data_IF_865090852075
#
_entry.id   IF_865090852075
#
_cell.length_a   1.000
_cell.length_b   1.000
_cell.length_c   1.000
_cell.angle_alpha   90.00
_cell.angle_beta   90.00
_cell.angle_gamma   90.00
#
_symmetry.space_group_name_H-M   'P 1'
#
loop_
_entity.id
_entity.type
_entity.pdbx_description
1 polymer ?
#
# COMPACT_ATOMS: atom_id res chain seq x y z
N UNK A 1 -13.36 -18.31 -15.15
CA UNK A 1 -12.20 -17.97 -15.16
C UNK A 1 -11.88 -16.93 -14.02
N UNK A 2 -11.25 -15.84 -13.70
CA UNK A 2 -10.85 -15.52 -12.15
C UNK A 2 -12.35 -14.79 -12.32
N UNK A 3 -12.59 -13.85 -13.42
CA UNK A 3 -13.88 -12.75 -13.04
C UNK A 3 -14.88 -13.01 -13.18
N UNK A 4 -15.35 -14.67 -13.52
CA UNK A 4 -16.70 -15.30 -13.75
C UNK A 4 -16.69 -15.68 -11.90
N UNK A 5 -15.86 -16.07 -11.22
CA UNK A 5 -15.86 -16.65 -10.05
C UNK A 5 -15.84 -15.05 -9.27
N UNK A 6 -15.99 -13.99 -9.60
CA UNK A 6 -15.51 -12.43 -8.69
C UNK A 6 -16.64 -11.56 -9.21
N UNK A 7 -17.29 -12.38 -9.99
CA UNK A 7 -18.51 -11.01 -10.46
C UNK A 7 -19.81 -10.91 -9.46
N UNK A 8 -19.80 -12.34 -8.97
CA UNK A 8 -20.89 -12.57 -7.86
C UNK A 8 -21.15 -11.85 -6.23
N UNK A 9 -19.82 -11.27 -6.17
CA UNK A 9 -19.50 -10.48 -5.43
C UNK A 9 -19.48 -8.96 -5.17
N UNK A 10 -20.17 -8.44 -6.41
CA UNK A 10 -20.34 -7.05 -6.68
C UNK A 10 -19.03 -6.15 -6.05
N UNK A 11 -17.81 -6.30 -5.86
CA UNK A 11 -16.56 -5.28 -5.31
C UNK A 11 -16.56 -4.62 -5.92
N UNK A 12 -16.26 -3.45 -4.76
CA UNK A 12 -15.82 -2.21 -5.61
C UNK A 12 -15.05 -1.89 -6.12
N UNK A 13 -15.40 -0.96 -7.34
CA UNK A 13 -14.14 -0.67 -8.16
C UNK A 13 -13.11 0.19 -7.49
N UNK A 14 -12.86 0.46 -6.40
CA UNK A 14 -11.52 0.93 -5.84
C UNK A 14 -11.26 0.62 -4.29
N UNK A 15 -11.84 -0.93 -4.44
CA UNK A 15 -10.87 -1.74 -3.37
C UNK A 15 -10.90 -3.19 -3.70
N UNK A 16 -10.92 -3.32 -5.08
CA UNK A 16 -10.63 -4.69 -5.43
C UNK A 16 -9.50 -4.53 -6.50
N UNK A 17 -8.10 -5.23 -6.04
CA UNK A 17 -7.02 -5.49 -6.62
C UNK A 17 -6.67 -6.54 -6.85
N UNK A 18 -5.99 -7.22 -8.23
CA UNK A 18 -5.71 -8.48 -8.61
C UNK A 18 -4.17 -8.28 -8.56
N UNK A 19 -3.26 -8.79 -7.33
CA UNK A 19 -1.67 -9.36 -7.77
C UNK A 19 -1.31 -10.54 -8.29
N UNK A 20 -0.29 -9.79 -8.88
CA UNK A 20 0.45 -11.29 -9.64
C UNK A 20 2.07 -10.77 -9.55
N UNK A 21 2.94 -12.34 -9.36
CA UNK A 21 3.94 -12.32 -9.94
C UNK A 21 4.52 -12.23 -10.84
N UNK A 22 3.85 -12.77 -12.39
CA UNK A 22 3.87 -12.70 -13.82
C UNK A 22 3.65 -11.42 -14.19
N UNK A 23 5.00 -11.34 -15.00
CA UNK A 23 5.43 -10.23 -15.89
C UNK A 23 4.57 -10.07 -16.99
N UNK A 24 3.76 -11.17 -17.29
CA UNK A 24 2.77 -11.08 -18.50
C UNK A 24 1.63 -10.19 -17.90
N UNK A 25 1.01 -10.38 -16.51
CA UNK A 25 -0.44 -9.71 -16.39
C UNK A 25 -0.83 -8.66 -16.73
N UNK A 26 -0.53 -7.71 -17.02
CA UNK A 26 -0.49 -6.30 -17.46
C UNK A 26 -1.19 -6.32 -19.15
N UNK A 27 -0.04 -6.90 -19.80
CA UNK A 27 -0.71 -7.23 -21.45
C UNK A 27 -1.54 -8.13 -21.16
N UNK A 28 -1.72 -9.11 -20.56
CA UNK A 28 -2.63 -10.27 -20.52
C UNK A 28 -4.07 -9.97 -20.40
N UNK A 29 -4.28 -9.10 -19.32
CA UNK A 29 -5.77 -8.60 -18.37
C UNK A 29 -5.87 -7.14 -19.79
N UNK A 30 -5.22 -6.81 -20.21
CA UNK A 30 -5.58 -5.55 -21.35
C UNK A 30 -5.78 -6.35 -22.69
N UNK A 31 -5.00 -7.33 -22.70
CA UNK A 31 -5.44 -8.22 -24.34
C UNK A 31 -6.65 -8.61 -24.07
N UNK A 32 -7.46 -8.79 -22.63
CA UNK A 32 -8.38 -9.96 -23.20
C UNK A 32 -9.85 -8.88 -22.02
N UNK A 33 -9.55 -7.67 -22.09
CA UNK A 33 -10.32 -7.24 -21.40
C UNK A 33 -11.16 -7.19 -20.13
N UNK A 34 -9.73 -8.18 -19.05
CA UNK A 34 -10.32 -8.07 -18.15
C UNK A 34 -10.19 -6.79 -17.30
N UNK A 35 -11.79 -6.59 -16.70
CA UNK A 35 -12.53 -5.52 -15.63
C UNK A 35 -11.96 -4.79 -14.96
N UNK A 36 -10.72 -5.74 -13.65
CA UNK A 36 -10.96 -5.78 -12.33
C UNK A 36 -9.62 -5.38 -12.79
N UNK A 37 -9.12 -3.97 -11.64
CA UNK A 37 -7.71 -3.66 -12.12
C UNK A 37 -6.69 -4.88 -11.75
N UNK A 38 -5.30 -4.86 -12.25
CA UNK A 38 -4.32 -5.67 -11.88
C UNK A 38 -2.80 -4.79 -11.38
N UNK A 39 -2.24 -5.03 -10.74
CA UNK A 39 -0.63 -4.64 -10.45
C UNK A 39 0.26 -5.84 -10.18
N UNK A 40 1.56 -5.78 -10.78
CA UNK A 40 2.45 -7.05 -10.59
C UNK A 40 3.68 -6.54 -9.32
N UNK A 41 3.57 -7.97 -9.00
CA UNK A 41 4.40 -8.28 -7.69
C UNK A 41 5.60 -7.36 -8.42
N UNK A 42 7.03 -6.71 -8.01
CA UNK A 42 8.06 -6.78 -8.64
C UNK A 42 9.27 -6.46 -7.29
N UNK A 43 10.37 -7.50 -7.59
CA UNK A 43 10.68 -8.14 -9.04
C UNK A 43 10.07 -9.17 -9.00
N UNK A 44 10.23 -9.91 -10.24
CA UNK A 44 9.86 -11.45 -10.14
C UNK A 44 10.49 -12.35 -9.53
N UNK A 45 9.90 -12.93 -8.77
CA UNK A 45 11.26 -14.02 -7.72
C UNK A 45 11.46 -15.39 -8.28
N UNK A 46 12.26 -15.69 -8.66
CA UNK A 46 12.53 -17.15 -9.14
C UNK A 46 11.79 -18.23 -8.37
N UNK A 47 11.33 -19.11 -8.60
CA UNK A 47 10.83 -20.47 -7.84
C UNK A 47 12.02 -20.77 -7.24
N UNK A 48 13.15 -20.99 -7.38
CA UNK A 48 14.21 -21.98 -6.98
C UNK A 48 15.75 -20.93 -6.68
N UNK A 49 16.04 -21.52 -5.34
CA UNK A 49 17.22 -21.01 -5.03
C UNK A 49 17.75 -21.08 -3.29
N UNK A 50 18.86 -20.30 -3.40
CA UNK A 50 18.88 -19.83 -1.46
C UNK A 50 18.16 -19.25 -0.74
N UNK A 51 18.16 -19.12 0.53
CA UNK A 51 17.68 -17.34 0.86
C UNK A 51 16.93 -16.43 0.40
N UNK A 52 15.38 -15.88 0.83
CA UNK A 52 14.41 -14.99 -0.15
C UNK A 52 14.96 -14.22 -0.60
N UNK A 53 15.60 -13.36 0.67
CA UNK A 53 16.43 -11.97 0.11
C UNK A 53 17.40 -12.23 -0.95
N UNK A 54 18.35 -13.54 -0.44
CA UNK A 54 19.37 -13.88 -1.79
C UNK A 54 18.77 -13.92 -2.96
N UNK A 55 17.91 -14.51 -3.24
CA UNK A 55 17.14 -14.75 -4.35
C UNK A 55 16.32 -13.27 -5.30
N UNK A 56 15.73 -12.48 -4.49
CA UNK A 56 15.51 -11.32 -4.62
C UNK A 56 16.32 -10.59 -5.19
N UNK A 57 17.45 -10.22 -4.24
CA UNK A 57 18.45 -8.46 -4.60
C UNK A 57 19.51 -9.83 -5.92
N UNK A 58 19.56 -10.90 -6.13
CA UNK A 58 20.62 -11.57 -7.22
C UNK A 58 19.96 -11.80 -8.44
N UNK A 59 18.23 -11.09 -8.37
CA UNK A 59 17.52 -11.51 -9.69
C UNK A 59 18.34 -10.23 -10.75
N UNK A 60 18.90 -10.32 -12.08
CA UNK A 60 19.00 -9.68 -12.95
C UNK A 60 17.84 -8.24 -12.76
N UNK A 61 16.56 -8.94 -12.79
CA UNK A 61 15.54 -7.83 -12.80
C UNK A 61 15.30 -6.98 -11.60
N UNK A 62 15.98 -7.32 -10.21
CA UNK A 62 15.75 -6.82 -9.32
C UNK A 62 16.83 -4.91 -9.76
N UNK A 63 17.89 -5.59 -10.10
CA UNK A 63 19.16 -4.61 -10.22
C UNK A 63 18.89 -3.38 -11.29
N UNK A 64 18.30 -4.47 -12.53
CA UNK A 64 18.28 -3.96 -14.08
C UNK A 64 16.62 -2.68 -13.49
N UNK A 65 15.95 -3.04 -12.63
CA UNK A 65 14.67 -2.43 -12.56
C UNK A 65 14.39 -1.22 -11.55
N UNK A 66 14.65 0.33 -12.29
CA UNK A 66 14.97 1.17 -11.43
C UNK A 66 13.07 1.68 -10.97
N UNK A 67 12.92 1.91 -9.96
CA UNK A 67 11.55 2.61 -9.04
C UNK A 67 11.22 3.21 -10.19
N UNK A 68 11.77 3.94 -10.94
CA UNK A 68 10.41 5.11 -11.51
C UNK A 68 10.60 4.38 -13.14
N UNK A 69 11.29 3.44 -13.58
CA UNK A 69 11.13 2.40 -14.46
C UNK A 69 10.01 1.67 -14.28
N UNK A 70 9.76 1.58 -13.40
CA UNK A 70 8.58 0.48 -12.72
C UNK A 70 7.51 1.37 -12.77
N UNK A 71 7.29 2.61 -12.32
CA UNK A 71 6.28 3.59 -12.15
C UNK A 71 5.66 3.51 -13.94
N UNK A 72 6.67 3.70 -14.42
CA UNK A 72 6.65 4.38 -16.06
C UNK A 72 5.88 2.79 -16.65
N UNK A 73 6.36 1.97 -16.52
CA UNK A 73 5.99 0.63 -16.73
C UNK A 73 4.37 0.19 -16.39
N UNK A 74 3.93 0.29 -15.49
CA UNK A 74 2.39 -0.09 -15.09
C UNK A 74 1.58 0.89 -15.40
N UNK A 75 2.33 2.40 -15.16
CA UNK A 75 1.43 3.06 -15.99
C UNK A 75 0.86 3.20 -17.59
N UNK A 76 2.30 2.76 -18.35
CA UNK A 76 1.63 2.30 -19.66
C UNK A 76 1.02 1.34 -20.17
N UNK A 77 0.85 0.25 -18.77
CA UNK A 77 0.18 -0.93 -18.56
C UNK A 77 -1.27 -1.00 -18.45
N UNK A 78 -1.89 0.71 -17.42
CA UNK A 78 -2.84 1.17 -17.45
C UNK A 78 -2.73 0.43 -15.52
N UNK A 79 -2.07 0.14 -14.97
CA UNK A 79 -2.45 -0.35 -13.59
C UNK A 79 -2.69 0.80 -12.82
N UNK A 80 -3.02 1.14 -12.02
CA UNK A 80 -3.57 1.99 -10.81
C UNK A 80 -2.32 1.85 -9.47
N UNK A 81 -1.59 1.34 -9.66
CA UNK A 81 -1.17 1.05 -8.25
C UNK A 81 0.51 0.18 -8.93
N UNK A 82 1.31 0.51 -8.02
CA UNK A 82 2.37 -0.16 -8.09
C UNK A 82 2.37 -1.62 -7.35
N UNK A 83 3.05 -2.55 -6.93
CA UNK A 83 3.19 -4.05 -6.02
C UNK A 83 5.23 -3.84 -6.41
N UNK A 84 5.67 -3.59 -5.04
CA UNK A 84 7.31 -3.90 -5.13
C UNK A 84 7.96 -4.30 -3.46
N UNK A 85 8.95 -4.71 -3.26
CA UNK A 85 9.43 -5.34 -2.41
C UNK A 85 10.06 -3.83 -1.56
N UNK A 86 10.01 -4.39 -0.46
CA UNK A 86 10.69 -3.47 0.75
C UNK A 86 12.02 -2.87 0.27
N UNK A 87 13.27 -3.91 -0.02
CA UNK A 87 14.79 -3.64 -0.93
C UNK A 87 14.38 -2.89 -1.51
N UNK A 88 13.90 -2.41 -2.66
CA UNK A 88 13.63 -1.05 -3.37
C UNK A 88 13.24 0.40 -2.45
N UNK A 89 13.13 0.21 -1.28
CA UNK A 89 13.27 1.70 -0.90
C UNK A 89 13.92 1.95 0.93
N UNK A 90 14.22 0.58 1.56
CA UNK A 90 14.99 0.46 2.25
C UNK A 90 15.85 -0.42 2.51
N UNK A 91 17.01 -0.35 3.43
CA UNK A 91 18.14 -1.10 3.05
C UNK A 91 19.55 -0.69 2.74
N UNK A 92 20.44 -1.50 2.37
CA UNK A 92 21.79 -0.94 1.26
C UNK A 92 21.09 -1.61 0.12
N UNK A 93 20.16 -2.16 0.03
CA UNK A 93 19.97 -2.52 -1.33
C UNK A 93 19.20 -1.98 -2.45
N UNK A 94 18.50 -0.91 -1.54
CA UNK A 94 18.05 0.10 -2.66
C UNK A 94 19.20 1.39 -3.13
N UNK A 95 20.62 0.74 -2.82
CA UNK A 95 21.28 1.50 -3.82
C UNK A 95 22.19 0.45 -5.09
N UNK A 96 21.74 -0.42 -5.26
CA UNK A 96 22.21 -1.74 -5.87
C UNK A 96 21.44 -1.38 -7.42
N UNK A 97 20.68 -0.46 -7.83
CA UNK A 97 19.92 -0.37 -9.11
C UNK A 97 20.72 0.69 -9.76
N UNK A 98 20.25 0.69 -11.51
CA UNK A 98 21.30 1.25 -11.94
C UNK A 98 20.29 2.67 -12.39
N UNK A 99 20.03 3.82 -10.89
CA UNK A 99 19.30 5.27 -10.57
C UNK A 99 19.17 5.54 -9.53
N UNK A 100 18.54 6.68 -9.24
CA UNK A 100 18.35 7.15 -8.18
C UNK A 100 17.85 6.64 -7.17
N UNK A 101 18.14 6.37 -5.68
CA UNK A 101 17.51 5.34 -4.77
C UNK A 101 16.36 6.09 -4.38
N UNK A 102 15.43 5.62 -4.25
CA UNK A 102 13.70 6.05 -3.60
C UNK A 102 13.82 5.55 -1.93
N UNK A 103 13.30 5.91 -1.29
CA UNK A 103 13.44 5.84 0.35
C UNK A 103 12.37 6.40 1.14
N UNK A 104 11.77 4.93 2.06
CA UNK A 104 10.65 5.53 2.93
C UNK A 104 10.75 6.70 3.58
N UNK A 105 11.53 7.25 3.69
CA UNK A 105 11.65 9.02 4.85
C UNK A 105 12.87 9.77 3.88
N UNK A 106 12.25 11.05 4.32
CA UNK A 106 13.21 12.16 4.01
C UNK A 106 13.29 12.56 2.54
N UNK A 107 14.07 13.05 1.38
CA UNK A 107 13.87 13.52 0.06
C UNK A 107 14.05 12.44 -0.61
N UNK A 108 14.35 11.32 -0.15
CA UNK A 108 14.02 9.98 -1.42
C UNK A 108 12.46 9.42 -1.35
N UNK A 109 11.94 9.66 -0.26
CA UNK A 109 10.16 9.10 -0.08
C UNK A 109 9.58 10.71 -1.13
N UNK A 110 10.14 12.12 -0.90
CA UNK A 110 9.84 13.12 -1.92
C UNK A 110 10.11 12.57 -3.05
N UNK A 111 11.18 12.22 -3.76
CA UNK A 111 11.09 11.55 -4.73
C UNK A 111 10.49 10.92 -5.37
N UNK A 112 9.82 9.68 -4.44
CA UNK A 112 9.17 8.45 -4.87
C UNK A 112 7.69 9.43 -5.00
N UNK A 113 7.10 10.28 -4.18
CA UNK A 113 5.95 10.61 -4.36
C UNK A 113 5.55 11.47 -5.47
N UNK A 114 6.42 12.24 -5.76
CA UNK A 114 6.72 12.76 -7.02
C UNK A 114 6.42 11.99 -7.86
N UNK A 115 7.10 10.94 -8.06
CA UNK A 115 7.23 9.97 -9.10
C UNK A 115 5.79 9.34 -9.40
N UNK A 116 5.52 8.89 -8.47
CA UNK A 116 4.01 7.93 -8.44
C UNK A 116 2.83 9.13 -8.69
N UNK A 117 3.17 10.17 -8.39
CA UNK A 117 2.26 11.21 -8.64
C UNK A 117 0.47 10.91 -8.38
N UNK A 118 0.05 9.91 -7.47
CA UNK A 118 -1.23 9.54 -6.83
C UNK A 118 -1.34 8.15 -6.73
N UNK A 119 -0.82 7.40 -7.84
CA UNK A 119 -0.51 5.79 -8.18
C UNK A 119 -0.32 5.58 -7.07
N UNK A 120 -1.13 4.18 -6.41
CA UNK A 120 -1.02 3.28 -5.56
C UNK A 120 0.38 3.07 -5.54
N UNK A 121 0.70 2.82 -3.68
CA UNK A 121 2.15 1.71 -4.24
C UNK A 121 2.18 0.81 -2.81
N UNK A 122 1.99 -0.40 -3.27
CA UNK A 122 2.30 -1.67 -2.52
C UNK A 122 3.35 -2.03 -1.92
N UNK A 123 3.43 -2.29 -0.98
CA UNK A 123 5.41 -2.86 -0.30
C UNK A 123 4.79 -4.05 0.37
N UNK A 124 6.13 -5.36 0.37
CA UNK A 124 5.85 -6.63 0.73
C UNK A 124 7.63 -6.65 1.02
N UNK A 125 7.96 -7.58 1.64
CA UNK A 125 7.28 -7.59 3.11
C UNK A 125 7.08 -6.05 3.91
N UNK A 126 5.90 -6.31 4.56
CA UNK A 126 5.38 -5.13 5.63
C UNK A 126 5.68 -5.65 7.31
N UNK A 127 7.45 -5.21 7.87
CA UNK A 127 7.15 -5.94 9.20
C UNK A 127 7.42 -4.79 9.68
N UNK A 128 6.66 -4.98 11.20
CA UNK A 128 5.88 -4.48 12.08
C UNK A 128 6.76 -2.76 12.35
N UNK A 129 8.25 -2.90 12.49
CA UNK A 129 9.22 -1.58 13.27
C UNK A 129 9.29 -0.69 11.81
N UNK A 130 8.12 -1.10 10.82
CA UNK A 130 8.25 -0.23 9.79
C UNK A 130 6.82 0.25 8.98
N UNK A 131 5.74 -0.39 10.19
CA UNK A 131 4.38 -0.45 9.42
C UNK A 131 4.19 0.89 9.35
N UNK A 132 4.39 1.61 10.85
CA UNK A 132 3.74 3.21 11.08
C UNK A 132 4.28 4.15 10.20
N UNK A 133 5.12 4.23 9.97
CA UNK A 133 6.37 5.00 8.71
C UNK A 133 6.03 4.44 7.09
N UNK A 134 5.57 3.39 6.90
CA UNK A 134 5.53 3.34 5.75
C UNK A 134 3.91 3.78 5.16
N UNK A 135 3.34 3.71 6.45
CA UNK A 135 1.86 4.30 6.40
C UNK A 135 1.89 5.62 6.42
N UNK A 136 2.57 6.20 6.84
CA UNK A 136 2.91 7.78 6.93
C UNK A 136 3.17 7.91 5.93
N UNK A 137 4.18 7.74 5.32
CA UNK A 137 4.54 7.56 3.48
C UNK A 137 3.74 7.33 2.49
N UNK A 138 2.85 6.94 3.07
CA UNK A 138 1.20 7.23 2.24
C UNK A 138 1.59 5.71 1.14
N UNK A 139 2.19 4.40 1.46
CA UNK A 139 1.78 3.08 1.28
C UNK A 139 1.06 1.99 1.82
N UNK A 140 0.58 1.43 0.84
CA UNK A 140 -0.11 0.25 1.10
C UNK A 140 0.83 -1.24 1.43
N UNK A 141 0.40 -1.70 2.94
CA UNK A 141 1.66 -2.41 2.96
C UNK A 141 0.87 -4.08 2.78
N UNK A 142 1.77 -4.84 2.69
CA UNK A 142 1.19 -6.28 2.22
C UNK A 142 1.95 -6.98 3.22
N UNK A 143 1.20 -7.38 4.27
CA UNK A 143 1.67 -8.38 5.92
C UNK A 143 1.08 -9.85 5.76
N UNK A 144 2.06 -10.11 6.67
CA UNK A 144 1.94 -11.68 7.44
C UNK A 144 1.20 -11.30 8.46
N UNK A 145 1.42 -10.71 9.31
CA UNK A 145 1.29 -10.34 10.43
C UNK A 145 -0.23 -9.52 10.59
N UNK A 146 -1.44 -10.29 10.33
CA UNK A 146 -2.55 -10.19 10.63
C UNK A 146 -3.28 -10.12 12.00
N UNK A 147 -2.67 -10.64 12.98
CA UNK A 147 -3.31 -10.58 14.09
C UNK A 147 -3.38 -10.08 14.59
N UNK A 148 -5.50 -9.76 14.86
CA UNK A 148 -5.97 -8.92 15.82
C UNK A 148 -5.65 -8.56 16.94
N UNK A 149 -4.98 -9.67 17.60
CA UNK A 149 -4.48 -9.53 19.05
C UNK A 149 -3.30 -8.48 18.89
N UNK A 150 -2.47 -8.33 18.13
CA UNK A 150 -0.85 -7.71 18.11
C UNK A 150 -1.80 -5.98 17.78
N UNK A 151 -1.97 -5.20 18.95
CA UNK A 151 -2.43 -3.57 19.56
C UNK A 151 -1.01 -3.14 19.55
N UNK A 152 -0.04 -3.23 19.78
CA UNK A 152 0.97 -2.30 20.15
C UNK A 152 2.23 -2.72 18.95
N UNK A 153 2.39 -1.69 18.53
CA UNK A 153 3.80 -1.75 17.34
C UNK A 153 5.17 -1.98 18.25
N UNK A 154 6.10 -2.26 17.78
CA UNK A 154 7.78 -2.75 18.37
C UNK A 154 7.83 -0.96 19.27
N UNK A 155 7.79 0.29 18.34
CA UNK A 155 7.99 1.68 18.73
C UNK A 155 7.04 1.92 19.50
N UNK A 156 6.06 0.79 20.27
CA UNK A 156 5.43 1.47 21.78
C UNK A 156 3.94 2.60 21.11
N UNK A 157 4.06 2.74 19.52
CA UNK A 157 2.62 3.13 18.83
C UNK A 157 1.70 1.87 19.32
N UNK A 158 0.26 2.76 18.97
CA UNK A 158 -0.90 2.13 18.28
C UNK A 158 -1.02 1.35 17.25
N UNK A 159 -0.90 0.18 17.32
CA UNK A 159 -1.43 -0.08 15.63
C UNK A 159 -2.98 -0.46 15.36
N UNK A 160 -2.84 0.40 14.75
CA UNK A 160 -4.84 0.75 13.45
C UNK A 160 -4.39 0.18 12.30
N UNK A 161 -5.37 -1.14 12.53
CA UNK A 161 -5.54 -1.86 10.95
C UNK A 161 -6.19 -1.58 9.81
N UNK A 162 -6.82 -0.67 10.44
CA UNK A 162 -8.17 0.19 9.49
C UNK A 162 -7.52 1.40 9.01
N UNK A 163 -6.38 2.04 8.67
CA UNK A 163 -6.30 3.30 8.22
C UNK A 163 -6.95 4.20 6.93
N UNK A 164 -7.14 3.35 6.24
CA UNK A 164 -7.96 3.81 5.02
C UNK A 164 -9.42 3.26 5.34
N UNK A 165 -9.94 2.55 5.42
CA UNK A 165 -11.50 1.83 5.82
C UNK A 165 -12.04 2.14 6.66
N UNK A 166 -11.48 2.85 8.14
CA UNK A 166 -11.88 3.95 9.39
C UNK A 166 -11.19 4.71 9.64
N UNK A 167 -10.47 5.85 8.83
CA UNK A 167 -9.76 6.49 9.80
C UNK A 167 -9.35 7.24 10.93
N UNK A 168 -8.76 7.14 11.42
CA UNK A 168 -8.53 7.89 13.18
C UNK A 168 -9.03 9.05 13.07
N UNK A 169 -9.45 9.59 13.54
CA UNK A 169 -8.96 11.43 13.59
C UNK A 169 -8.66 11.71 14.74
N UNK A 170 -8.10 13.06 14.84
CA UNK A 170 -6.93 13.39 15.77
C UNK A 170 -7.70 12.95 17.41
N UNK A 171 -8.31 13.29 17.83
CA UNK A 171 -9.02 12.67 19.26
C UNK A 171 -8.37 11.16 19.40
N UNK A 172 -9.22 10.41 17.90
CA UNK A 172 -8.80 8.99 18.71
C UNK A 172 -7.38 8.44 18.65
N UNK A 173 -6.72 9.25 17.72
CA UNK A 173 -5.06 9.40 17.25
C UNK A 173 -4.36 9.31 19.06
N UNK A 174 -4.91 10.31 19.30
CA UNK A 174 -4.07 10.96 20.40
C UNK A 174 -4.48 10.41 21.91
N UNK A 175 -5.58 10.27 21.89
CA UNK A 175 -6.25 8.76 23.15
C UNK A 175 -5.58 7.56 22.73
N UNK A 176 -4.94 7.20 21.84
CA UNK A 176 -4.25 6.10 21.27
C UNK A 176 -2.51 5.96 21.68
N UNK A 177 -2.37 6.68 21.00
CA UNK A 177 -0.69 7.44 21.04
C UNK A 177 -0.26 7.77 23.06
N UNK A 178 -1.26 8.17 23.93
CA UNK A 178 -1.09 8.43 24.96
C UNK A 178 -1.83 7.48 25.91
N UNK A 179 -2.31 6.33 25.25
CA UNK A 179 -2.70 5.39 26.46
C UNK A 179 -1.54 4.29 26.70
N UNK A 180 -1.89 4.02 28.01
CA UNK A 180 -0.72 2.38 28.31
C UNK A 180 -0.98 1.23 27.81
N UNK A 181 -0.22 0.10 26.93
CA UNK A 181 -0.44 -0.82 26.29
C UNK A 181 -1.62 -1.97 26.87
N UNK A 182 -1.87 -2.10 28.59
CA UNK A 182 -2.77 -2.79 28.77
C UNK A 182 -4.29 -2.23 28.33
N UNK A 183 -4.50 -0.83 27.97
CA UNK A 183 -5.63 -0.62 27.78
C UNK A 183 -6.40 -0.39 26.28
N UNK A 184 -4.76 -0.79 25.93
CA UNK A 184 -4.79 -0.23 24.23
C UNK A 184 -6.02 -0.97 22.95
N UNK A 185 -6.23 -2.70 23.90
CA UNK A 185 -6.98 -3.19 22.97
C UNK A 185 -8.59 -3.12 23.37
N UNK A 186 -8.70 -2.43 24.42
CA UNK A 186 -10.10 -1.88 24.51
C UNK A 186 -10.03 -0.42 23.83
N UNK A 187 -9.53 0.08 23.91
CA UNK A 187 -9.23 1.68 22.96
C UNK A 187 -9.88 0.97 21.79
N UNK A 188 -8.88 -0.01 21.23
CA UNK A 188 -8.68 -0.02 19.53
C UNK A 188 -10.41 -0.52 19.32
N UNK A 189 -10.73 -1.26 19.56
CA UNK A 189 -12.06 -2.08 20.07
C UNK A 189 -12.95 -1.02 20.29
N UNK A 190 -13.44 -0.21 21.13
CA UNK A 190 -14.07 1.55 21.48
C UNK A 190 -14.17 1.69 20.18
N UNK A 191 -12.46 2.73 19.65
CA UNK A 191 -12.50 3.34 18.33
C UNK A 191 -12.83 2.51 17.05
N UNK A 192 -12.92 1.22 16.80
CA UNK A 192 -13.57 0.60 15.73
C UNK A 192 -15.10 0.68 15.49
N UNK A 193 -15.93 0.34 16.85
CA UNK A 193 -17.60 0.93 17.13
C UNK A 193 -17.77 2.22 16.99
N UNK A 194 -16.99 2.60 17.25
CA UNK A 194 -17.19 4.57 17.18
C UNK A 194 -16.90 5.19 15.86
N UNK A 195 -16.21 4.85 15.24
CA UNK A 195 -15.72 5.37 13.93
C UNK A 195 -16.86 5.33 12.87
N UNK A 196 -16.65 6.19 12.03
CA UNK A 196 -17.25 5.68 10.84
C UNK A 196 -16.49 5.14 10.14
N UNK A 197 -16.68 4.13 9.17
CA UNK A 197 -16.48 3.63 7.98
C UNK A 197 -16.18 5.01 7.04
N UNK A 198 -15.49 4.26 5.94
CA UNK A 198 -15.12 4.91 4.68
C UNK A 198 -16.69 5.40 4.08
N UNK A 199 -17.57 4.42 3.64
CA UNK A 199 -19.00 4.57 3.24
C UNK A 199 -19.43 5.85 4.12
N UNK A 200 -19.45 5.77 5.13
CA UNK A 200 -20.26 6.36 6.57
C UNK A 200 -19.70 7.71 6.91
N UNK A 201 -18.28 7.91 6.35
CA UNK A 201 -17.98 8.97 6.26
C UNK A 201 -18.51 10.10 5.57
N UNK A 202 -18.83 11.83 5.95
CA UNK A 202 -19.62 12.90 5.15
C UNK A 202 -18.76 13.31 4.51
N UNK A 203 -19.61 13.73 2.90
CA UNK A 203 -18.15 14.23 2.25
C UNK A 203 -17.24 14.96 1.81
N UNK A 204 -18.17 16.48 3.48
CA UNK A 204 -16.87 16.96 3.43
C UNK A 204 -15.25 16.27 4.20
N UNK A 205 -15.78 15.41 4.84
CA UNK A 205 -15.00 14.99 6.09
C UNK A 205 -13.89 13.94 5.14
N UNK A 206 -14.16 13.12 4.04
CA UNK A 206 -13.86 12.43 2.92
C UNK A 206 -12.87 13.46 1.82
N UNK A 207 -13.36 14.12 1.83
CA UNK A 207 -12.88 15.01 0.87
C UNK A 207 -11.40 15.98 1.68
N UNK A 208 -11.60 16.24 2.44
CA UNK A 208 -10.87 16.99 3.70
C UNK A 208 -9.49 15.80 3.66
N UNK A 209 -9.68 14.18 4.27
CA UNK A 209 -8.18 13.47 3.82
C UNK A 209 -7.94 13.44 3.02
N UNK A 210 -9.03 13.69 1.52
CA UNK A 210 -8.25 13.25 0.17
C UNK A 210 -7.42 14.32 -0.39
N UNK A 211 -7.52 15.67 0.47
CA UNK A 211 -6.92 16.95 0.10
C UNK A 211 -5.47 16.86 0.36
N UNK A 212 -5.60 16.26 2.27
CA UNK A 212 -4.60 16.34 2.71
C UNK A 212 -3.53 15.21 2.45
N UNK A 213 -4.19 13.95 1.75
CA UNK A 213 -3.08 13.00 0.97
C UNK A 213 -2.52 13.51 -0.26
N UNK A 214 -3.35 14.12 -1.05
CA UNK A 214 -2.99 14.19 -2.28
C UNK A 214 -2.34 15.39 -2.82
N UNK A 215 -2.21 16.21 -1.51
CA UNK A 215 -1.20 17.53 -1.00
C UNK A 215 0.40 17.10 -0.84
N UNK A 216 0.24 16.40 0.31
CA UNK A 216 1.32 15.69 1.08
C UNK A 216 2.36 14.84 0.14
N UNK A 217 1.23 14.00 -1.14
CA UNK A 217 1.59 12.71 -2.01
C UNK A 217 1.74 13.17 -3.45
N UNK A 218 1.78 14.77 -2.99
CA UNK A 218 2.06 14.83 -4.97
C UNK A 218 0.99 14.67 -5.86
N UNK A 219 -0.04 14.26 -5.76
CA UNK A 219 -1.13 13.82 -6.81
C UNK A 219 -1.08 14.41 -7.89
N UNK A 220 -1.61 14.02 -9.28
CA UNK A 220 -1.70 14.73 -10.14
C UNK A 220 -3.13 14.98 -10.05
N UNK A 221 -3.65 16.21 -10.38
CA UNK A 221 -4.84 17.46 -11.03
C UNK A 221 -4.92 18.65 -10.03
N UNK A 222 -6.33 18.62 -9.62
CA UNK A 222 -6.88 19.55 -8.54
C UNK A 222 -7.53 18.54 -7.77
N UNK A 223 -7.82 19.39 -6.35
CA UNK A 223 -8.22 18.88 -5.28
C UNK A 223 -9.37 18.31 -5.54
N UNK A 224 -10.84 18.85 -6.43
CA UNK A 224 -11.85 18.80 -6.94
C UNK A 224 -11.92 17.74 -7.53
N UNK A 225 -10.83 17.05 -8.41
CA UNK A 225 -10.87 15.76 -9.17
C UNK A 225 -10.66 14.88 -7.94
N UNK A 226 -9.49 14.73 -6.96
CA UNK A 226 -9.28 13.98 -5.83
C UNK A 226 -10.45 13.68 -4.93
N UNK A 227 -11.34 15.08 -4.81
CA UNK A 227 -12.59 14.70 -4.02
C UNK A 227 -13.75 13.55 -4.39
N UNK A 228 -14.05 14.33 -6.00
CA UNK A 228 -14.91 13.62 -7.00
C UNK A 228 -14.68 12.12 -7.10
N UNK A 229 -13.54 11.87 -7.46
CA UNK A 229 -13.02 10.08 -7.23
C UNK A 229 -12.97 9.49 -6.15
N UNK A 230 -13.35 10.30 -4.64
CA UNK A 230 -13.29 9.48 -3.65
C UNK A 230 -14.34 9.46 -3.42
N UNK A 231 -15.46 10.06 -4.43
CA UNK A 231 -17.33 9.67 -4.36
C UNK A 231 -17.28 8.06 -4.44
N UNK A 232 -16.81 7.56 -5.27
CA UNK A 232 -16.57 5.98 -6.41
C UNK A 232 -15.82 5.05 -4.93
N UNK A 233 -15.11 5.50 -3.82
CA UNK A 233 -14.19 5.48 -3.05
C UNK A 233 -12.86 5.26 -3.22
N UNK A 234 -12.47 4.45 -1.87
CA UNK A 234 -11.03 4.64 -1.41
C UNK A 234 -9.88 4.80 -2.73
N UNK A 235 -9.47 6.57 -2.79
CA UNK A 235 -8.16 6.16 -3.95
C UNK A 235 -7.08 5.48 -3.69
N UNK A 236 -6.75 5.16 -5.14
CA UNK A 236 -5.38 4.02 -5.08
C UNK A 236 -3.73 4.42 -4.01
N UNK A 237 -3.95 6.07 -4.36
CA UNK A 237 -2.92 6.07 -3.58
C UNK A 237 -3.22 6.69 -1.93
N UNK A 238 -4.20 6.14 -1.17
CA UNK A 238 -4.59 6.43 -0.17
C UNK A 238 -3.75 5.08 0.29
N UNK A 239 -3.69 5.03 1.62
CA UNK A 239 -2.66 3.82 2.55
C UNK A 239 -3.43 2.72 2.51
N UNK A 240 -3.18 1.66 2.65
CA UNK A 240 -3.80 0.31 3.30
C UNK A 240 -3.02 -0.55 4.06
N UNK A 241 -3.94 -1.55 4.80
CA UNK A 241 -3.43 -2.27 5.71
C UNK A 241 -3.76 -3.81 4.71
N UNK A 242 -2.70 -5.18 4.40
CA UNK A 242 -3.43 -6.48 3.56
C UNK A 242 -2.89 -7.31 4.01
N UNK A 243 -3.88 -8.41 4.55
CA UNK A 243 -3.39 -9.12 4.90
C UNK A 243 -2.57 -10.31 3.74
N UNK A 244 -1.62 -10.79 3.68
CA UNK A 244 -1.75 -12.41 3.16
C UNK A 244 -0.37 -13.31 3.89
N UNK A 245 -0.69 -14.32 3.70
CA UNK A 245 0.06 -15.25 3.97
C UNK A 245 1.08 -15.49 3.30
N UNK A 246 2.17 -15.74 4.19
CA UNK A 246 3.51 -15.86 3.14
C UNK A 246 3.72 -14.39 2.32
N UNK A 247 3.59 -12.94 3.08
CA UNK A 247 4.14 -11.98 2.72
C UNK A 247 5.56 -11.36 2.69
N UNK A 248 5.84 -12.12 4.14
CA UNK A 248 6.96 -11.89 5.15
C UNK A 248 6.94 -13.13 5.18
N UNK A 249 8.50 -13.54 5.13
CA UNK A 249 9.09 -15.47 5.13
C UNK A 249 8.29 -16.16 5.90
N UNK A 250 8.36 -17.26 5.34
CA UNK A 250 8.34 -18.35 5.51
C UNK A 250 9.36 -19.21 6.63
N UNK A 251 9.56 -18.13 7.70
CA UNK A 251 10.40 -19.23 8.54
C UNK A 251 9.78 -19.01 10.04
#
# INVERSE_FOLDING_TARGET
LLEEKLGPFDLPDRSALVYSFSPRIGPVAKSVGFEFPVTRLSPYLRPWGSKPIRRLVGTPNFILSTVTGLIKQHRKEGMPALAMALQYLQGWERFVHLGTPMAIRGGGLERLNRARAGMGLHVWPAPLELEASMLEAGFSLISDNMDPRVVSLPDGGARWSRPASQPLDEEWRERLDTAADSERADLIKEAGESLPTWSELGVSRRRGIVVEQGRRMFWTGSEDKWAAEAEGGLPWGSPRLTGHRGAGDTD
#
